data_IF_169545934516
#
_entry.id   IF_169545934516
#
_cell.length_a   1.000
_cell.length_b   1.000
_cell.length_c   1.000
_cell.angle_alpha   90.00
_cell.angle_beta   90.00
_cell.angle_gamma   90.00
#
_symmetry.space_group_name_H-M   'P 1'
#
loop_
_entity.id
_entity.type
_entity.pdbx_description
1 polymer ?
#
# COMPACT_ATOMS: atom_id res chain seq x y z
N UNK A 1 9.95 26.13 -13.50
CA UNK A 1 9.18 25.22 -14.95
C UNK A 1 7.88 25.73 -14.75
N UNK A 2 6.96 25.74 -15.86
CA UNK A 2 5.44 25.81 -16.37
C UNK A 2 4.96 24.69 -16.00
N UNK A 3 3.94 25.04 -15.02
CA UNK A 3 3.16 23.84 -13.97
C UNK A 3 1.89 24.14 -13.46
N UNK A 4 0.81 23.22 -13.36
CA UNK A 4 -0.42 23.56 -13.23
C UNK A 4 -0.38 23.62 -11.39
N UNK A 5 -1.13 24.25 -10.85
CA UNK A 5 -0.54 24.24 -9.21
C UNK A 5 -2.03 25.12 -9.14
N UNK A 6 -2.59 24.90 -7.52
CA UNK A 6 -3.91 25.97 -6.98
C UNK A 6 -3.47 27.50 -6.23
N UNK A 7 -4.48 27.97 -7.35
CA UNK A 7 -4.40 29.39 -6.60
C UNK A 7 -5.52 29.80 -5.58
N UNK A 8 -5.73 30.33 -4.80
CA UNK A 8 -6.62 30.45 -3.84
C UNK A 8 -7.27 32.45 -3.93
N UNK A 9 -8.58 32.21 -3.97
CA UNK A 9 -8.92 34.01 -4.08
C UNK A 9 -9.09 34.36 -2.93
N UNK A 10 -8.31 35.33 -2.05
CA UNK A 10 -8.43 35.86 -1.08
C UNK A 10 -10.13 36.28 -0.75
N UNK A 11 -10.40 36.76 -1.65
CA UNK A 11 -11.54 37.70 -1.39
C UNK A 11 -12.89 37.15 -0.99
N UNK A 12 -13.02 35.91 -2.19
CA UNK A 12 -14.07 34.60 -2.15
C UNK A 12 -13.52 32.93 -0.91
N UNK A 13 -12.26 33.56 -0.60
CA UNK A 13 -12.25 32.30 0.54
C UNK A 13 -12.87 32.91 1.75
N UNK A 14 -13.72 32.24 2.38
CA UNK A 14 -14.62 32.29 3.78
C UNK A 14 -13.84 31.26 5.17
N UNK A 15 -12.86 31.00 4.64
CA UNK A 15 -11.95 30.47 6.00
C UNK A 15 -12.57 29.05 6.54
N UNK A 16 -13.56 28.44 5.79
CA UNK A 16 -13.58 27.32 6.37
C UNK A 16 -12.46 26.34 6.80
N UNK A 17 -11.62 26.07 6.07
CA UNK A 17 -10.52 24.83 6.40
C UNK A 17 -10.53 24.10 5.59
N UNK A 18 -11.93 23.68 4.90
CA UNK A 18 -11.97 22.63 4.68
C UNK A 18 -10.96 21.89 3.41
N UNK A 19 -10.62 23.25 2.36
CA UNK A 19 -9.16 22.67 1.87
C UNK A 19 -8.01 22.60 2.16
N UNK A 20 -7.64 22.75 3.80
CA UNK A 20 -6.64 22.71 4.12
C UNK A 20 -6.33 21.43 4.57
N UNK A 21 -7.69 20.92 5.26
CA UNK A 21 -8.18 19.21 5.72
C UNK A 21 -7.95 18.74 4.63
N UNK A 22 -8.52 18.59 3.57
CA UNK A 22 -8.11 18.06 2.71
C UNK A 22 -7.23 17.96 1.41
N UNK A 23 -6.04 18.66 1.63
CA UNK A 23 -4.80 18.56 1.21
C UNK A 23 -3.64 17.78 1.84
N UNK A 24 -3.71 16.75 1.42
CA UNK A 24 -2.89 15.55 1.53
C UNK A 24 -1.33 15.59 2.05
N UNK A 25 -0.83 16.65 1.16
CA UNK A 25 0.27 17.15 0.97
C UNK A 25 0.84 18.23 1.95
N UNK A 26 -0.18 18.81 2.48
CA UNK A 26 -0.03 20.12 3.63
C UNK A 26 0.49 21.21 3.33
N UNK A 27 0.36 21.81 1.83
CA UNK A 27 0.49 22.79 1.31
C UNK A 27 -0.40 23.79 1.22
N UNK A 28 -1.49 23.78 1.89
CA UNK A 28 -2.58 24.74 2.34
C UNK A 28 -2.24 24.72 3.82
N UNK A 29 -2.37 25.59 4.14
CA UNK A 29 -2.43 26.50 5.85
C UNK A 29 -3.60 27.72 5.63
N UNK A 30 -3.92 27.67 6.85
CA UNK A 30 -4.78 28.39 7.89
C UNK A 30 -3.66 29.96 8.39
N UNK A 31 -4.03 31.22 7.38
CA UNK A 31 -3.31 32.45 7.67
C UNK A 31 -4.08 33.30 8.22
N UNK A 32 -3.90 33.96 9.00
CA UNK A 32 -5.33 35.12 9.68
C UNK A 32 -7.00 34.50 9.04
N UNK A 33 -7.17 33.82 9.33
CA UNK A 33 -8.23 33.06 9.04
C UNK A 33 -8.46 33.13 7.43
N UNK A 34 -7.64 33.03 6.52
CA UNK A 34 -7.91 32.37 5.45
C UNK A 34 -6.77 31.13 4.95
N UNK A 35 -7.79 30.53 4.01
CA UNK A 35 -6.78 29.43 3.03
C UNK A 35 -5.33 30.16 2.22
N UNK A 36 -4.39 29.42 2.30
CA UNK A 36 -3.31 30.12 1.72
C UNK A 36 -2.51 28.99 1.22
N UNK A 37 -1.88 29.13 0.08
CA UNK A 37 -0.76 27.98 -0.66
C UNK A 37 0.57 28.21 -0.02
N UNK A 38 1.43 27.52 1.32
CA UNK A 38 2.37 27.94 2.00
C UNK A 38 3.52 27.68 0.81
N UNK A 39 3.93 26.92 -0.13
CA UNK A 39 4.99 26.53 -0.88
C UNK A 39 4.64 25.71 -2.38
N UNK A 40 5.42 26.85 -3.40
CA UNK A 40 4.97 26.08 -4.66
C UNK A 40 4.86 24.67 -4.57
N UNK A 41 6.41 24.29 -4.10
CA UNK A 41 6.76 22.98 -4.16
C UNK A 41 6.18 22.20 -3.35
N UNK A 42 5.48 22.45 -2.88
CA UNK A 42 4.35 21.32 -1.68
C UNK A 42 3.29 20.82 -2.45
N UNK A 43 2.56 21.40 -3.46
CA UNK A 43 1.35 21.40 -3.90
C UNK A 43 1.90 20.15 -5.48
N UNK A 44 1.57 18.86 -5.16
CA UNK A 44 1.30 18.08 -6.17
C UNK A 44 0.63 18.05 -7.91
N UNK A 45 -0.11 19.66 -7.59
CA UNK A 45 -1.32 19.81 -8.93
C UNK A 45 -2.29 18.77 -8.91
N UNK A 46 -2.53 17.91 -8.20
CA UNK A 46 -3.77 17.10 -8.51
C UNK A 46 -5.29 17.47 -8.31
N UNK A 47 -5.44 18.79 -7.03
CA UNK A 47 -6.36 19.47 -6.94
C UNK A 47 -7.86 18.68 -5.78
N UNK A 48 -7.30 17.64 -5.43
CA UNK A 48 -8.16 16.78 -4.28
C UNK A 48 -8.85 18.47 -2.97
N UNK A 49 -8.18 19.26 -2.96
CA UNK A 49 -8.71 20.88 -3.03
C UNK A 49 -9.87 21.37 -3.28
N UNK A 50 -9.89 21.38 -4.62
CA UNK A 50 -10.84 21.79 -5.24
C UNK A 50 -12.18 21.74 -4.97
N UNK A 51 -12.85 20.19 -4.75
CA UNK A 51 -13.98 20.02 -4.93
C UNK A 51 -14.53 20.17 -3.46
N UNK A 52 -13.76 20.38 -2.23
CA UNK A 52 -13.92 20.88 -0.99
C UNK A 52 -14.21 22.15 -0.89
N UNK A 53 -14.23 22.80 -1.54
CA UNK A 53 -14.49 24.51 -1.33
C UNK A 53 -15.64 24.65 -1.23
N UNK A 54 -16.78 25.49 -0.88
CA UNK A 54 -18.04 25.48 -0.74
C UNK A 54 -18.14 27.24 -1.23
N UNK A 55 -17.04 27.85 -1.88
CA UNK A 55 -17.00 29.18 -2.16
C UNK A 55 -16.56 29.04 -3.49
N UNK A 56 -15.75 28.06 -3.71
CA UNK A 56 -14.67 27.91 -5.21
C UNK A 56 -13.93 29.07 -5.05
N UNK A 57 -13.53 29.15 -4.08
CA UNK A 57 -12.20 30.89 -3.74
C UNK A 57 -11.28 29.71 -4.21
N UNK A 58 -10.96 28.26 -5.07
CA UNK A 58 -9.49 27.57 -5.27
C UNK A 58 -9.65 27.15 -7.12
N UNK A 59 -8.90 27.73 -7.83
CA UNK A 59 -8.90 27.03 -9.02
C UNK A 59 -7.46 26.94 -9.14
N UNK A 60 -6.98 26.06 -10.58
CA UNK A 60 -5.55 25.64 -10.92
C UNK A 60 -5.24 26.93 -12.06
N UNK A 61 -4.28 27.51 -11.88
CA UNK A 61 -3.30 28.53 -13.01
C UNK A 61 -2.16 27.46 -13.35
N UNK A 62 -2.05 27.95 -14.62
CA UNK A 62 -0.67 28.02 -14.93
C UNK A 62 0.30 28.85 -15.16
N UNK A 63 1.53 28.73 -14.15
CA UNK A 63 2.14 29.71 -13.92
C UNK A 63 3.87 28.96 -13.79
N UNK A 64 5.32 29.72 -14.14
CA UNK A 64 6.08 29.29 -13.19
C UNK A 64 6.13 29.18 -11.76
N UNK A 65 6.38 27.96 -11.28
CA UNK A 65 6.41 27.25 -9.55
C UNK A 65 7.99 26.36 -9.46
N UNK A 66 7.91 25.99 -8.68
CA UNK A 66 8.90 25.26 -8.37
C UNK A 66 8.46 23.44 -8.32
N UNK A 67 9.71 22.91 -9.00
CA UNK A 67 8.82 21.50 -9.10
C UNK A 67 8.18 21.01 -7.98
N UNK A 68 7.31 19.65 -8.00
CA UNK A 68 7.28 19.25 -6.48
C UNK A 68 7.90 18.47 -5.72
N UNK A 69 8.19 18.72 -4.47
CA UNK A 69 9.57 18.10 -4.01
C UNK A 69 8.69 17.46 -2.73
N UNK A 70 8.60 15.82 -3.12
CA UNK A 70 8.39 14.74 -2.28
C UNK A 70 8.92 14.79 -1.13
N UNK A 71 9.96 15.18 -0.92
CA UNK A 71 10.74 14.98 0.46
C UNK A 71 10.98 16.27 1.38
N UNK A 72 10.79 17.06 1.17
CA UNK A 72 10.51 18.35 1.67
C UNK A 72 8.55 18.57 2.22
N UNK A 73 8.02 17.96 1.24
CA UNK A 73 6.74 17.20 2.18
C UNK A 73 6.46 16.91 2.89
N UNK A 74 7.63 15.62 3.21
CA UNK A 74 7.75 14.32 4.15
C UNK A 74 8.16 15.26 5.02
N UNK A 75 9.20 15.92 5.38
CA UNK A 75 9.89 16.75 6.22
C UNK A 75 9.17 17.67 7.09
N UNK A 76 8.11 18.07 6.50
CA UNK A 76 7.32 19.47 7.10
C UNK A 76 6.33 18.58 7.42
N UNK A 77 5.62 17.22 6.94
CA UNK A 77 4.91 16.38 7.86
C UNK A 77 5.51 15.77 9.12
N UNK A 78 6.44 15.48 8.97
CA UNK A 78 6.80 14.88 10.21
C UNK A 78 7.11 16.20 11.49
N UNK A 79 7.58 17.40 10.78
CA UNK A 79 7.59 18.33 12.05
C UNK A 79 6.10 19.13 12.33
N UNK A 80 5.10 18.99 11.73
CA UNK A 80 3.92 19.66 12.11
C UNK A 80 3.35 17.90 13.30
N UNK A 81 3.45 16.70 12.68
CA UNK A 81 3.39 15.48 13.61
C UNK A 81 4.08 15.27 15.13
N UNK A 82 5.83 15.92 14.99
CA UNK A 82 6.56 16.28 15.93
C UNK A 82 5.82 17.28 16.99
N UNK A 83 5.11 18.83 16.75
CA UNK A 83 4.60 19.79 17.11
C UNK A 83 3.45 19.62 18.17
N UNK A 84 2.89 18.64 17.07
CA UNK A 84 1.53 17.88 18.05
C UNK A 84 1.44 16.67 19.01
N UNK A 85 2.74 16.22 18.91
CA UNK A 85 2.98 15.21 20.20
C UNK A 85 2.45 13.52 19.34
N UNK A 86 2.86 13.60 18.06
CA UNK A 86 1.57 12.66 17.45
C UNK A 86 2.89 11.57 17.25
N UNK A 87 2.58 10.08 17.23
CA UNK A 87 3.81 9.21 16.60
C UNK A 87 3.53 9.39 15.11
N UNK A 88 4.73 8.95 14.59
CA UNK A 88 4.90 9.05 12.90
C UNK A 88 4.43 7.64 12.67
N UNK A 89 2.86 8.12 11.94
CA UNK A 89 2.55 7.05 10.89
C UNK A 89 2.39 7.19 9.93
N UNK A 90 3.42 7.21 8.95
CA UNK A 90 4.04 7.27 7.50
C UNK A 90 3.35 6.63 6.68
N UNK A 91 2.30 7.53 5.68
CA UNK A 91 1.47 7.30 4.77
C UNK A 91 -0.28 7.00 5.15
N UNK A 92 -0.56 6.70 4.03
CA UNK A 92 -2.49 6.97 3.82
C UNK A 92 -2.31 5.24 4.86
N UNK A 93 -3.77 5.47 5.83
CA UNK A 93 -4.12 4.17 6.30
C UNK A 93 -4.20 2.87 5.98
N UNK A 94 -3.98 2.61 4.62
CA UNK A 94 -3.69 1.55 3.50
C UNK A 94 -2.43 1.51 3.21
N UNK A 95 -1.36 2.17 3.59
CA UNK A 95 0.50 2.01 3.68
C UNK A 95 0.95 1.38 5.17
N UNK A 96 0.10 1.77 6.02
CA UNK A 96 0.54 1.62 7.78
C UNK A 96 0.88 0.17 7.92
N UNK A 97 2.03 0.38 8.28
CA UNK A 97 2.63 -0.91 8.50
C UNK A 97 1.94 -1.56 9.73
N UNK A 98 1.00 -2.78 10.09
CA UNK A 98 0.62 -3.61 11.30
C UNK A 98 0.67 -4.53 11.01
N UNK A 99 1.20 -5.60 12.55
CA UNK A 99 1.01 -7.03 12.86
C UNK A 99 0.09 -7.12 13.88
N UNK A 100 -0.30 -8.34 14.03
CA UNK A 100 -1.25 -8.54 14.13
C UNK A 100 -0.50 -10.19 15.13
N UNK A 101 -0.77 -10.23 16.77
CA UNK A 101 -0.87 -11.14 17.46
C UNK A 101 -1.92 -12.00 17.41
N UNK A 102 -1.77 -13.34 17.23
CA UNK A 102 -3.19 -14.13 17.49
C UNK A 102 -2.73 -14.80 18.67
N UNK A 103 -3.87 -15.12 19.31
CA UNK A 103 -4.24 -15.50 20.41
C UNK A 103 -4.33 -17.21 20.11
N UNK A 104 -3.75 -18.28 20.64
CA UNK A 104 -3.48 -19.59 20.79
C UNK A 104 -4.83 -19.81 20.61
N UNK A 105 -6.15 -20.52 19.65
CA UNK A 105 -7.10 -20.98 20.23
C UNK A 105 -7.05 -21.88 21.12
N UNK A 106 -8.44 -21.67 21.99
CA UNK A 106 -9.12 -22.57 23.24
C UNK A 106 -9.59 -23.85 22.90
N UNK A 107 -9.48 -24.90 22.40
CA UNK A 107 -10.52 -25.68 21.99
C UNK A 107 -11.54 -25.90 23.07
N UNK A 108 -12.37 -25.37 23.02
CA UNK A 108 -14.17 -25.35 23.50
C UNK A 108 -14.88 -24.38 22.47
N UNK A 109 -16.00 -25.13 21.77
CA UNK A 109 -17.50 -24.86 21.80
C UNK A 109 -17.67 -23.68 20.56
N UNK A 110 -18.90 -24.27 19.78
CA UNK A 110 -19.25 -23.89 18.75
C UNK A 110 -19.32 -23.55 17.78
N UNK A 111 -19.55 -23.56 16.08
CA UNK A 111 -19.09 -22.44 15.05
C UNK A 111 -18.72 -21.39 15.02
N UNK A 112 -17.46 -21.24 15.89
CA UNK A 112 -16.97 -19.74 16.28
C UNK A 112 -16.57 -19.08 14.55
N UNK A 113 -17.02 -17.94 14.24
CA UNK A 113 -16.47 -16.97 13.52
C UNK A 113 -14.98 -17.43 13.28
N UNK A 114 -14.74 -17.74 11.83
CA UNK A 114 -13.03 -17.71 11.78
C UNK A 114 -12.57 -16.76 11.65
N UNK A 115 -11.92 -16.10 12.76
CA UNK A 115 -10.48 -15.44 12.66
C UNK A 115 -9.42 -15.42 11.79
N UNK A 116 -9.04 -13.98 11.77
CA UNK A 116 -8.18 -13.64 10.50
C UNK A 116 -7.10 -14.01 11.13
N UNK A 117 -6.36 -15.29 9.71
CA UNK A 117 -4.80 -15.31 10.09
C UNK A 117 -3.86 -14.33 9.86
N UNK A 118 -4.18 -13.30 9.07
CA UNK A 118 -3.48 -11.73 8.68
C UNK A 118 -2.69 -11.32 9.83
N UNK A 119 -1.42 -11.21 9.50
CA UNK A 119 -0.33 -11.14 10.84
C UNK A 119 0.87 -10.24 10.54
N UNK A 120 0.15 -9.18 9.14
CA UNK A 120 1.18 -8.56 9.09
C UNK A 120 -0.03 -6.91 7.84
N UNK A 121 0.38 -6.01 7.73
CA UNK A 121 -0.39 -5.10 7.08
C UNK A 121 0.86 -4.29 6.25
N UNK A 122 0.92 -3.48 5.06
CA UNK A 122 0.11 -3.80 3.99
C UNK A 122 0.22 -5.11 3.26
N UNK A 123 -0.70 -5.95 2.36
CA UNK A 123 -0.28 -7.24 2.04
C UNK A 123 -0.35 -6.56 0.40
N UNK A 124 -0.83 -5.72 -0.09
CA UNK A 124 -0.26 -5.67 -1.75
C UNK A 124 1.06 -5.44 -1.67
N UNK A 125 1.73 -6.40 -2.87
CA UNK A 125 2.78 -6.08 -3.29
C UNK A 125 3.39 -4.99 -3.74
N UNK A 126 2.49 -4.01 -4.19
CA UNK A 126 2.81 -2.76 -4.72
C UNK A 126 3.07 -1.40 -3.24
N UNK A 127 2.42 -1.75 -2.24
CA UNK A 127 2.35 -1.04 -1.38
C UNK A 127 3.60 -1.53 -0.01
N UNK A 128 3.80 -2.67 -0.12
CA UNK A 128 4.57 -2.99 0.96
C UNK A 128 6.60 -2.60 1.12
N UNK A 129 6.40 -2.40 2.20
CA UNK A 129 7.74 -1.81 2.24
C UNK A 129 8.78 -2.75 1.80
N UNK A 130 9.96 -2.79 1.27
CA UNK A 130 11.14 -3.93 1.03
C UNK A 130 11.24 -4.27 2.35
N UNK A 131 11.85 -3.51 3.63
CA UNK A 131 12.63 -3.95 4.52
C UNK A 131 12.06 -3.65 5.46
N UNK A 132 10.79 -4.45 5.52
CA UNK A 132 9.65 -4.26 6.44
C UNK A 132 10.06 -5.27 7.62
N UNK A 133 9.96 -5.35 8.65
CA UNK A 133 10.57 -6.25 10.14
C UNK A 133 9.86 -7.47 10.15
N UNK A 134 8.49 -7.74 9.36
CA UNK A 134 8.11 -9.10 9.49
C UNK A 134 8.48 -9.89 8.69
N UNK A 135 9.98 -9.66 7.42
CA UNK A 135 10.49 -10.70 6.54
C UNK A 135 11.45 -11.41 7.56
N UNK A 136 11.72 -10.79 8.18
CA UNK A 136 12.60 -11.58 9.12
C UNK A 136 12.54 -12.76 9.21
N UNK A 137 13.01 -13.88 8.89
CA UNK A 137 12.54 -15.12 9.18
C UNK A 137 11.52 -15.45 8.67
N UNK A 138 11.13 -14.98 7.76
CA UNK A 138 9.04 -14.92 6.94
C UNK A 138 9.19 -16.37 6.13
N UNK A 139 8.08 -17.49 6.34
CA UNK A 139 7.47 -18.39 5.12
C UNK A 139 6.64 -17.08 4.30
N UNK A 140 7.48 -17.02 2.73
CA UNK A 140 6.43 -15.55 2.06
C UNK A 140 5.18 -16.28 1.10
N UNK A 141 4.29 -15.78 1.53
CA UNK A 141 3.19 -16.01 0.58
C UNK A 141 2.53 -15.06 -0.63
N UNK A 142 2.82 -14.99 -2.03
CA UNK A 142 2.52 -14.61 -3.15
C UNK A 142 1.25 -14.84 -4.01
N UNK A 143 0.28 -14.62 -3.20
CA UNK A 143 -0.91 -15.17 -3.74
C UNK A 143 -1.58 -13.81 -5.03
N UNK A 144 -2.63 -14.73 -5.68
CA UNK A 144 -3.17 -13.87 -6.57
C UNK A 144 -4.58 -13.04 -6.09
N UNK A 145 -5.06 -12.48 -6.11
CA UNK A 145 -6.38 -11.12 -5.77
C UNK A 145 -7.44 -11.99 -5.51
N UNK A 146 -7.77 -12.96 -6.46
CA UNK A 146 -8.79 -14.26 -6.52
C UNK A 146 -9.02 -15.02 -6.00
N UNK A 147 -7.92 -15.74 -5.08
CA UNK A 147 -7.59 -16.94 -4.62
C UNK A 147 -8.35 -16.92 -3.33
N UNK A 148 -8.10 -16.13 -2.48
CA UNK A 148 -8.81 -15.94 -1.05
C UNK A 148 -10.57 -15.68 -1.82
N UNK A 149 -10.71 -15.37 -2.49
CA UNK A 149 -12.75 -15.45 -2.75
C UNK A 149 -12.89 -17.06 -3.25
N UNK A 150 -12.31 -17.54 -4.07
CA UNK A 150 -12.09 -18.43 -4.90
C UNK A 150 -12.23 -19.64 -3.38
N UNK A 151 -11.13 -19.53 -2.77
CA UNK A 151 -10.55 -21.12 -1.72
C UNK A 151 -11.34 -20.47 -0.42
N UNK A 152 -12.52 -21.07 0.04
CA UNK A 152 -12.83 -21.03 1.04
C UNK A 152 -12.34 -20.84 2.47
N UNK A 153 -11.08 -22.19 2.70
CA UNK A 153 -10.67 -22.19 3.78
C UNK A 153 -9.07 -21.27 3.22
N UNK A 154 -9.23 -20.35 2.78
CA UNK A 154 -7.61 -19.51 2.42
C UNK A 154 -6.89 -19.37 3.53
N UNK A 155 -7.48 -18.42 4.85
CA UNK A 155 -6.86 -18.11 5.87
C UNK A 155 -5.97 -19.08 6.65
N UNK A 156 -6.90 -20.49 6.99
CA UNK A 156 -6.22 -21.23 7.34
C UNK A 156 -4.98 -22.40 6.51
N UNK A 157 -5.44 -22.64 5.40
CA UNK A 157 -4.53 -23.14 4.79
C UNK A 157 -2.96 -22.66 4.29
N UNK A 158 -3.65 -20.66 3.67
CA UNK A 158 -2.30 -20.36 3.08
C UNK A 158 -2.10 -19.21 4.11
N UNK A 159 -2.82 -18.67 4.70
CA UNK A 159 -2.23 -17.60 5.25
C UNK A 159 -1.72 -17.47 6.62
N UNK A 160 -2.22 -18.52 7.11
CA UNK A 160 -2.02 -18.74 8.78
C UNK A 160 -0.76 -19.45 8.72
N UNK A 161 0.73 -18.49 9.70
CA UNK A 161 2.06 -18.65 9.55
C UNK A 161 2.36 -18.21 8.35
N UNK A 162 2.30 -17.24 7.55
CA UNK A 162 2.97 -16.73 6.22
C UNK A 162 2.75 -14.95 6.30
N UNK A 163 3.46 -14.60 5.76
CA UNK A 163 3.62 -13.26 5.08
C UNK A 163 3.01 -13.00 4.23
N UNK A 164 2.06 -12.54 3.78
CA UNK A 164 1.03 -13.02 2.87
C UNK A 164 1.19 -11.45 2.06
N UNK A 165 1.87 -11.79 0.56
CA UNK A 165 2.27 -10.56 -0.81
C UNK A 165 0.51 -10.88 -1.71
N UNK A 166 -0.33 -9.93 -1.80
CA UNK A 166 -1.56 -10.18 -2.61
C UNK A 166 -0.93 -9.08 -4.06
N UNK A 167 -1.98 -9.59 -4.96
CA UNK A 167 -1.24 -9.00 -6.57
C UNK A 167 -2.28 -9.69 -7.83
N UNK A 168 -2.25 -9.05 -8.61
CA UNK A 168 -2.85 -9.13 -9.89
C UNK A 168 -2.29 -8.57 -10.96
N UNK A 169 -1.57 -9.31 -11.80
CA UNK A 169 -0.41 -9.07 -12.88
C UNK A 169 -1.46 -8.31 -13.89
N UNK A 170 -2.51 -9.02 -14.07
CA UNK A 170 -3.37 -8.34 -15.41
C UNK A 170 -4.16 -6.71 -14.71
N UNK A 171 -4.39 -6.63 -13.94
CA UNK A 171 -4.99 -5.29 -13.20
C UNK A 171 -4.04 -4.41 -13.02
N UNK A 172 -3.01 -4.85 -12.40
CA UNK A 172 -1.99 -3.68 -11.87
C UNK A 172 -0.74 -3.34 -12.87
N UNK A 173 -0.80 -3.32 -14.06
CA UNK A 173 -0.02 -3.44 -15.21
C UNK A 173 1.35 -3.02 -14.38
N UNK A 174 2.27 -4.05 -14.20
CA UNK A 174 3.38 -3.54 -13.33
C UNK A 174 4.38 -4.92 -13.51
N UNK A 175 5.65 -4.88 -13.50
CA UNK A 175 6.45 -5.64 -13.38
C UNK A 175 6.42 -6.14 -11.63
N UNK A 176 6.10 -7.53 -11.09
CA UNK A 176 5.98 -7.66 -9.67
C UNK A 176 7.67 -8.02 -9.34
N UNK A 177 8.38 -8.90 -10.50
CA UNK A 177 9.70 -9.75 -10.23
C UNK A 177 10.86 -8.23 -9.54
N UNK A 178 10.60 -6.94 -10.26
CA UNK A 178 11.54 -6.21 -9.33
C UNK A 178 11.67 -6.27 -8.23
N UNK A 179 10.07 -5.36 -7.73
CA UNK A 179 10.21 -5.68 -5.99
C UNK A 179 10.46 -6.99 -5.28
N UNK A 180 9.58 -7.73 -6.33
CA UNK A 180 9.97 -9.58 -4.59
C UNK A 180 11.30 -9.80 -4.99
N UNK A 181 12.39 -9.31 -6.14
CA UNK A 181 13.60 -9.63 -6.08
C UNK A 181 14.30 -9.19 -4.55
N UNK A 182 14.12 -7.66 -4.91
CA UNK A 182 14.22 -6.79 -3.66
C UNK A 182 14.13 -7.28 -2.17
N UNK A 183 12.87 -7.51 -2.31
CA UNK A 183 12.30 -8.09 -0.96
C UNK A 183 13.11 -9.81 -0.38
N UNK A 184 13.24 -10.37 -1.43
CA UNK A 184 13.87 -12.21 -1.44
C UNK A 184 15.19 -11.58 -0.97
N UNK A 185 15.93 -10.72 -1.94
CA UNK A 185 17.66 -10.68 -1.51
C UNK A 185 17.84 -10.04 -0.21
N UNK A 186 17.12 -8.60 0.02
CA UNK A 186 17.85 -8.17 1.16
C UNK A 186 17.10 -8.71 2.78
N UNK A 187 15.79 -9.93 2.64
CA UNK A 187 15.15 -10.02 3.89
C UNK A 187 15.10 -11.81 3.68
N UNK A 188 15.52 -12.20 4.77
CA UNK A 188 15.75 -13.69 5.61
C UNK A 188 14.28 -14.05 5.47
N UNK A 189 14.31 -14.93 3.81
CA UNK A 189 13.06 -15.22 3.67
C UNK A 189 13.37 -17.17 4.17
N UNK A 190 12.62 -17.97 4.22
CA UNK A 190 12.82 -19.01 4.73
C UNK A 190 12.34 -20.23 3.53
N UNK A 191 10.78 -19.62 2.99
CA UNK A 191 10.06 -20.08 2.01
C UNK A 191 9.52 -19.26 1.14
N UNK A 192 9.07 -19.68 -0.38
CA UNK A 192 8.09 -19.29 -0.84
C UNK A 192 6.80 -20.13 -1.47
N UNK A 193 5.85 -19.67 -1.30
CA UNK A 193 4.94 -20.49 -1.85
C UNK A 193 3.45 -19.41 -2.47
N UNK A 194 3.67 -19.59 -4.01
CA UNK A 194 2.56 -18.99 -5.08
C UNK A 194 1.41 -19.56 -4.94
N UNK A 195 0.20 -19.13 -4.52
CA UNK A 195 -0.68 -19.71 -4.91
C UNK A 195 -1.54 -18.12 -6.29
N UNK A 196 -2.22 -19.11 -7.22
CA UNK A 196 -2.72 -19.03 -8.22
C UNK A 196 -3.63 -19.16 -8.46
N UNK A 197 -4.82 -19.17 -9.54
CA UNK A 197 -6.17 -19.38 -10.27
C UNK A 197 -5.27 -20.01 -11.86
N UNK A 198 -6.28 -21.26 -11.77
CA UNK A 198 -6.13 -21.84 -12.83
C UNK A 198 -6.10 -20.93 -14.16
N UNK A 199 -6.37 -20.04 -14.60
CA UNK A 199 -7.05 -18.92 -15.65
C UNK A 199 -5.58 -18.05 -15.78
N UNK A 200 -5.66 -18.26 -17.56
CA UNK A 200 -3.79 -17.58 -17.67
C UNK A 200 -3.52 -16.34 -17.53
N UNK A 201 -4.07 -15.86 -17.06
CA UNK A 201 -3.60 -13.92 -16.07
C UNK A 201 -3.05 -14.06 -15.11
N UNK A 202 -2.92 -14.81 -14.17
CA UNK A 202 -2.04 -15.53 -13.37
C UNK A 202 -1.48 -16.21 -13.27
N UNK A 203 -0.60 -16.65 -14.62
CA UNK A 203 0.54 -17.28 -15.32
C UNK A 203 1.70 -15.88 -14.81
N UNK A 204 1.54 -14.52 -15.25
CA UNK A 204 2.48 -13.65 -14.90
C UNK A 204 2.79 -13.55 -13.23
N UNK A 205 2.07 -14.10 -12.50
CA UNK A 205 2.54 -13.64 -10.78
C UNK A 205 3.48 -14.85 -10.62
N UNK A 206 2.79 -15.73 -10.93
CA UNK A 206 4.02 -17.12 -10.85
C UNK A 206 5.41 -16.96 -11.74
N UNK A 207 5.67 -16.49 -12.97
CA UNK A 207 6.39 -15.91 -13.56
C UNK A 207 7.26 -14.76 -12.74
N UNK A 208 6.75 -13.79 -12.20
CA UNK A 208 7.12 -12.91 -11.76
C UNK A 208 7.53 -13.39 -9.98
N UNK A 209 7.58 -14.20 -9.64
CA UNK A 209 8.45 -15.20 -8.16
C UNK A 209 9.06 -15.85 -8.84
N UNK A 210 8.95 -16.54 -9.89
CA UNK A 210 10.77 -17.92 -9.89
C UNK A 210 11.26 -16.92 -10.79
N UNK A 211 11.00 -15.37 -11.18
CA UNK A 211 12.42 -14.16 -11.71
C UNK A 211 12.67 -13.96 -10.43
N UNK A 212 11.91 -13.37 -9.18
CA UNK A 212 12.55 -12.73 -8.31
C UNK A 212 13.41 -13.62 -7.48
N UNK A 213 12.99 -15.25 -7.46
CA UNK A 213 14.34 -16.13 -6.59
C UNK A 213 15.20 -16.59 -7.89
N UNK A 214 15.34 -16.65 -8.79
CA UNK A 214 16.45 -16.28 -9.82
C UNK A 214 17.75 -15.66 -9.55
N UNK A 215 16.69 -13.84 -9.40
CA UNK A 215 17.75 -13.08 -9.44
C UNK A 215 18.22 -12.43 -8.01
N UNK A 216 17.24 -13.35 -6.79
CA UNK A 216 17.91 -13.04 -5.79
C UNK A 216 19.56 -13.50 -5.32
N UNK A 217 19.79 -14.31 -6.36
CA UNK A 217 20.77 -15.20 -5.92
C UNK A 217 20.57 -15.94 -4.43
N UNK A 218 19.54 -16.50 -4.18
CA UNK A 218 18.70 -17.26 -2.73
C UNK A 218 18.53 -18.54 -3.15
N UNK A 219 19.22 -19.67 -2.54
CA UNK A 219 18.73 -20.71 -2.36
C UNK A 219 17.46 -21.18 -1.42
N UNK A 220 15.77 -20.59 -2.02
CA UNK A 220 14.82 -20.48 -1.46
C UNK A 220 13.98 -21.57 -1.47
N UNK A 221 13.30 -22.75 -0.71
CA UNK A 221 12.69 -23.38 -1.05
C UNK A 221 11.29 -23.13 -0.89
N UNK A 222 11.00 -23.86 -2.54
CA UNK A 222 9.61 -22.69 -3.27
C UNK A 222 8.49 -23.53 -3.80
N UNK A 223 6.95 -23.44 -4.06
CA UNK A 223 6.29 -24.52 -4.12
C UNK A 223 4.94 -22.91 -5.16
N UNK A 224 4.38 -23.97 -6.17
CA UNK A 224 3.06 -23.39 -6.82
C UNK A 224 2.04 -23.83 -6.55
N UNK A 225 1.25 -23.25 -6.32
CA UNK A 225 -0.46 -23.82 -5.68
C UNK A 225 -1.35 -23.16 -6.92
N UNK A 226 -1.88 -24.03 -7.48
CA UNK A 226 -2.95 -23.84 -8.40
C UNK A 226 -4.28 -24.27 -7.91
N UNK A 227 -5.23 -22.95 -8.01
CA UNK A 227 -6.66 -23.24 -7.66
C UNK A 227 -7.59 -22.95 -8.79
N UNK A 228 -8.47 -23.03 -8.70
CA UNK A 228 -10.05 -23.76 -9.69
C UNK A 228 -10.74 -22.63 -9.58
N UNK A 229 -11.59 -21.78 -10.54
CA UNK A 229 -12.35 -21.34 -10.38
C UNK A 229 -13.49 -21.66 -9.15
N UNK A 230 -13.64 -22.99 -9.30
CA UNK A 230 -14.74 -23.23 -8.16
C UNK A 230 -14.15 -23.75 -7.08
N UNK A 231 -13.40 -23.08 -6.26
CA UNK A 231 -12.41 -23.05 -5.30
C UNK A 231 -11.66 -24.98 -4.73
N UNK A 232 -11.34 -25.29 -5.66
CA UNK A 232 -10.62 -26.23 -5.75
C UNK A 232 -8.82 -26.38 -5.98
N UNK A 233 -8.40 -26.78 -4.98
CA UNK A 233 -6.64 -27.27 -5.30
C UNK A 233 -6.43 -28.18 -6.42
N UNK A 234 -6.24 -27.59 -7.62
CA UNK A 234 -5.84 -28.69 -8.59
C UNK A 234 -4.46 -29.05 -8.73
N UNK A 235 -3.41 -28.49 -8.28
CA UNK A 235 -1.94 -28.93 -8.35
C UNK A 235 -1.31 -28.15 -7.64
N UNK A 236 0.06 -28.57 -6.97
CA UNK A 236 1.23 -28.41 -6.34
C UNK A 236 2.26 -28.53 -6.56
N UNK A 237 3.14 -27.63 -7.03
CA UNK A 237 4.76 -28.07 -7.41
C UNK A 237 5.42 -27.52 -7.33
#
# INVERSE_FOLDING_TARGET
MKRRIIEIDQNTCNGCGACAAACHEGAIAMVNGKAQLMRDDYCDGLGDCLPTCPTGAISFVEREAAAYDEQAVLENKQKRMQKEGMTLHHGCAGMQLKTFAHKAASETAAPAAQESQLSQWPVQIKLVPVNAPYFSGAKLLIAADCTAYAYAAFHEKFIKGHITLVGCPKLDSVDYSEKLTEIIAKNDIKSVTVVRMEVPCCGGLEHAAKTALQNSGKFIPWQVVTISTDGRILDTI
#
